data_IF_445007844753
#
_entry.id   IF_445007844753
#
_cell.length_a   1.000
_cell.length_b   1.000
_cell.length_c   1.000
_cell.angle_alpha   90.00
_cell.angle_beta   90.00
_cell.angle_gamma   90.00
#
_symmetry.space_group_name_H-M   'P 1'
#
loop_
_entity.id
_entity.type
_entity.pdbx_description
1 polymer ?
#
# COMPACT_ATOMS: atom_id res chain seq x y z
N UNK A 1 -52.60 72.85 40.98
CA UNK A 1 -51.98 72.69 40.01
C UNK A 1 -50.46 72.65 40.07
N UNK A 2 -50.38 70.89 39.87
CA UNK A 2 -49.06 70.59 40.79
C UNK A 2 -48.90 69.80 39.29
N UNK A 3 -47.66 70.14 38.38
CA UNK A 3 -47.33 69.04 37.07
C UNK A 3 -46.33 68.34 37.68
N UNK A 4 -46.95 66.87 37.85
CA UNK A 4 -45.98 66.03 37.77
C UNK A 4 -45.03 65.61 36.45
N UNK A 5 -43.61 66.20 36.60
CA UNK A 5 -42.78 66.03 35.29
C UNK A 5 -42.46 64.80 34.98
N UNK A 6 -43.64 63.82 34.00
CA UNK A 6 -43.25 62.15 32.99
C UNK A 6 -42.23 62.71 33.11
N UNK A 7 -40.86 62.02 33.56
CA UNK A 7 -39.58 61.80 32.62
C UNK A 7 -39.69 60.41 31.71
N UNK A 8 -39.83 60.65 30.83
CA UNK A 8 -39.85 59.30 29.70
C UNK A 8 -38.39 59.20 29.24
N UNK A 9 -37.50 58.58 30.39
CA UNK A 9 -36.21 57.97 29.80
C UNK A 9 -36.42 57.13 28.61
N UNK A 10 -36.25 57.28 27.66
CA UNK A 10 -36.10 56.81 26.48
C UNK A 10 -34.37 56.02 27.31
N UNK A 11 -34.10 54.81 27.12
CA UNK A 11 -33.52 54.08 27.56
C UNK A 11 -31.84 54.24 26.45
N UNK A 12 -31.02 55.20 27.24
CA UNK A 12 -29.81 55.16 25.74
C UNK A 12 -29.19 53.89 25.60
N UNK A 13 -29.16 53.30 24.68
CA UNK A 13 -28.11 51.66 24.95
C UNK A 13 -27.75 52.01 23.01
N UNK A 14 -27.05 50.76 23.48
CA UNK A 14 -26.07 50.34 21.92
C UNK A 14 -26.02 48.87 22.33
N UNK A 15 -26.22 48.26 21.05
CA UNK A 15 -26.33 46.86 20.93
C UNK A 15 -25.73 46.19 19.53
N UNK A 16 -24.70 45.19 20.16
CA UNK A 16 -23.57 44.64 18.88
C UNK A 16 -24.51 43.50 18.62
N UNK A 17 -24.54 42.84 17.41
CA UNK A 17 -25.10 42.03 16.41
C UNK A 17 -24.04 41.17 15.45
N UNK A 18 -23.82 39.90 16.11
CA UNK A 18 -23.43 38.83 15.45
C UNK A 18 -24.55 37.98 14.15
N UNK A 19 -24.26 37.55 13.27
CA UNK A 19 -24.86 36.52 12.32
C UNK A 19 -26.46 37.05 12.98
N UNK A 20 -27.19 38.11 13.22
CA UNK A 20 -28.55 38.36 14.46
C UNK A 20 -28.84 38.37 15.61
N UNK A 21 -27.71 37.60 16.12
CA UNK A 21 -28.01 37.48 17.16
C UNK A 21 -27.07 38.36 18.38
N UNK A 22 -27.74 38.85 19.57
CA UNK A 22 -27.22 40.18 19.96
C UNK A 22 -26.17 39.29 20.95
N UNK A 23 -25.27 40.27 21.02
CA UNK A 23 -23.63 39.89 22.27
C UNK A 23 -23.89 40.72 23.22
N UNK A 24 -23.84 40.08 24.32
CA UNK A 24 -24.18 40.86 25.86
C UNK A 24 -22.95 41.35 26.56
N UNK A 25 -23.10 42.31 26.81
CA UNK A 25 -22.05 42.73 28.03
C UNK A 25 -21.76 42.16 28.99
N UNK A 26 -20.35 41.44 29.10
CA UNK A 26 -20.19 40.98 30.83
C UNK A 26 -20.15 39.31 31.01
N UNK A 27 -20.71 38.81 29.02
CA UNK A 27 -21.15 37.16 28.73
C UNK A 27 -19.73 37.04 28.23
N UNK A 28 -19.05 35.87 28.30
CA UNK A 28 -17.98 35.62 27.50
C UNK A 28 -18.79 35.12 26.31
N UNK A 29 -18.43 36.27 25.17
CA UNK A 29 -18.77 36.21 23.51
C UNK A 29 -17.66 35.19 23.25
N UNK A 30 -17.64 34.46 22.47
CA UNK A 30 -16.74 33.77 21.90
C UNK A 30 -17.50 33.40 20.35
N UNK A 31 -16.68 33.86 19.44
CA UNK A 31 -16.77 33.29 18.24
C UNK A 31 -15.50 32.96 16.93
N UNK A 32 -16.04 31.84 16.61
CA UNK A 32 -15.08 31.33 15.65
C UNK A 32 -15.42 31.58 14.26
N UNK A 33 -14.41 31.95 13.29
CA UNK A 33 -14.34 31.88 12.06
C UNK A 33 -12.80 30.88 11.06
N UNK A 34 -13.86 30.02 10.71
CA UNK A 34 -13.08 29.14 9.38
C UNK A 34 -12.93 29.51 8.23
N UNK A 35 -14.08 29.79 7.85
CA UNK A 35 -14.58 30.53 6.19
C UNK A 35 -13.06 31.93 5.63
N UNK A 36 -12.96 31.85 4.69
CA UNK A 36 -11.87 32.79 3.92
C UNK A 36 -12.38 32.56 3.40
N UNK A 37 -11.94 34.03 1.91
CA UNK A 37 -11.85 34.04 0.74
C UNK A 37 -10.20 34.20 0.18
N UNK A 38 -10.19 33.23 -0.79
CA UNK A 38 -8.68 33.64 -1.36
C UNK A 38 -9.30 33.96 -2.83
N UNK A 39 -8.42 34.68 -3.66
CA UNK A 39 -8.26 35.44 -4.75
C UNK A 39 -7.07 35.62 -5.58
N UNK A 40 -6.13 34.80 -4.87
CA UNK A 40 -5.23 34.13 -5.53
C UNK A 40 -4.16 35.21 -4.98
N UNK A 41 -4.27 36.24 -5.15
CA UNK A 41 -3.28 37.16 -4.38
C UNK A 41 -3.24 37.17 -2.88
N UNK A 42 -4.16 37.60 -2.34
CA UNK A 42 -4.28 37.86 -0.82
C UNK A 42 -5.85 36.66 -0.35
N UNK A 43 -5.27 35.71 1.15
CA UNK A 43 -6.45 35.49 1.89
C UNK A 43 -7.26 36.38 2.34
N UNK A 44 -7.93 36.07 2.80
CA UNK A 44 -9.16 37.02 3.67
C UNK A 44 -10.21 36.36 5.13
N UNK A 45 -9.95 36.46 6.23
CA UNK A 45 -11.73 36.10 7.23
C UNK A 45 -12.36 37.48 7.40
N UNK A 46 -13.44 37.23 7.48
CA UNK A 46 -14.37 38.23 7.70
C UNK A 46 -14.95 37.88 9.21
N UNK A 47 -15.08 39.44 10.07
CA UNK A 47 -15.92 38.95 11.18
C UNK A 47 -16.77 40.07 10.92
N UNK A 48 -18.15 40.14 10.52
CA UNK A 48 -19.32 40.76 10.43
C UNK A 48 -19.86 41.39 11.60
N UNK A 49 -20.42 42.23 12.05
CA UNK A 49 -21.25 42.89 13.05
C UNK A 49 -22.06 43.78 12.66
N UNK A 50 -22.96 44.04 13.44
CA UNK A 50 -24.24 44.72 13.06
C UNK A 50 -24.25 45.73 14.63
N UNK A 51 -24.53 47.30 14.32
CA UNK A 51 -24.88 48.15 15.83
C UNK A 51 -26.19 48.75 15.83
N UNK A 52 -26.87 48.69 16.79
CA UNK A 52 -28.03 49.08 16.88
C UNK A 52 -27.63 50.31 17.68
N UNK A 53 -27.67 51.55 17.61
CA UNK A 53 -27.85 52.60 18.48
C UNK A 53 -29.41 53.57 18.89
N UNK A 54 -29.67 53.05 19.93
CA UNK A 54 -30.69 54.51 20.53
C UNK A 54 -30.30 55.04 21.30
N UNK A 55 -29.79 56.56 21.00
CA UNK A 55 -29.65 57.46 21.75
C UNK A 55 -30.06 58.90 21.65
N UNK A 56 -30.77 59.74 22.53
CA UNK A 56 -31.38 60.93 22.38
C UNK A 56 -30.28 62.19 22.25
N UNK A 57 -28.50 61.96 22.50
CA UNK A 57 -27.76 63.01 22.41
C UNK A 57 -26.56 61.87 21.42
N UNK A 58 -25.49 63.32 21.15
CA UNK A 58 -24.54 62.82 20.14
C UNK A 58 -23.54 61.57 20.93
N UNK A 59 -23.23 60.46 20.55
CA UNK A 59 -22.57 59.60 20.70
C UNK A 59 -21.77 59.23 20.69
N UNK A 60 -20.36 58.47 21.01
CA UNK A 60 -19.49 58.44 20.38
C UNK A 60 -19.24 56.62 20.69
N UNK A 61 -19.18 56.06 19.56
CA UNK A 61 -18.69 54.50 19.64
C UNK A 61 -17.51 54.32 19.05
N UNK A 62 -16.65 53.46 20.11
CA UNK A 62 -15.09 52.91 20.23
C UNK A 62 -14.93 51.62 19.99
N UNK A 63 -14.58 51.17 18.48
CA UNK A 63 -14.50 49.69 18.33
C UNK A 63 -12.36 49.82 18.69
N UNK A 64 -12.02 48.94 19.88
CA UNK A 64 -10.69 48.47 19.61
C UNK A 64 -10.32 47.22 19.75
N UNK A 65 -9.34 47.11 19.23
CA UNK A 65 -8.96 45.42 19.19
C UNK A 65 -7.30 44.71 20.18
N UNK A 66 -7.51 43.87 20.14
CA UNK A 66 -6.40 43.37 21.36
C UNK A 66 -6.05 41.94 20.82
N UNK A 67 -4.59 42.03 20.20
CA UNK A 67 -3.61 40.72 19.51
C UNK A 67 -3.42 40.34 20.42
N UNK A 68 -3.74 39.83 21.42
CA UNK A 68 -2.99 38.78 22.45
C UNK A 68 -2.27 37.27 21.81
N UNK A 69 -2.81 37.26 21.32
CA UNK A 69 -2.61 35.73 20.51
C UNK A 69 -2.99 35.61 18.92
N UNK A 70 -2.04 36.31 18.44
CA UNK A 70 -2.08 36.51 16.90
C UNK A 70 -0.43 35.70 16.20
N UNK A 71 -0.94 35.28 15.63
CA UNK A 71 0.26 34.25 14.58
C UNK A 71 1.14 35.64 14.32
N UNK A 72 2.45 35.56 14.13
CA UNK A 72 3.65 36.62 13.67
C UNK A 72 3.58 36.70 11.94
N UNK A 73 3.47 37.77 11.17
CA UNK A 73 3.37 37.87 10.28
C UNK A 73 1.95 38.62 9.45
N UNK A 74 0.77 38.15 10.41
CA UNK A 74 -0.06 38.76 9.93
C UNK A 74 -1.16 39.84 10.39
N UNK A 75 -2.12 40.25 9.80
CA UNK A 75 -2.65 41.31 9.70
C UNK A 75 -3.85 41.44 10.06
N UNK A 76 -4.70 42.58 10.92
CA UNK A 76 -6.17 42.70 10.69
C UNK A 76 -6.32 43.99 10.43
N UNK A 77 -7.41 44.24 9.89
CA UNK A 77 -7.97 45.45 9.47
C UNK A 77 -9.07 45.72 9.66
N UNK A 78 -9.62 47.30 10.41
CA UNK A 78 -10.82 47.37 11.29
C UNK A 78 -11.73 48.27 9.93
N UNK A 79 -12.98 48.33 9.70
CA UNK A 79 -13.71 48.70 8.81
C UNK A 79 -15.05 49.10 9.23
N UNK A 80 -15.37 50.20 9.58
CA UNK A 80 -16.23 51.39 9.66
C UNK A 80 -16.96 52.16 9.01
N UNK A 81 -17.48 52.18 8.31
CA UNK A 81 -17.78 53.10 7.00
C UNK A 81 -16.70 54.01 6.20
N UNK A 82 -15.69 53.59 7.24
CA UNK A 82 -14.07 53.73 6.81
C UNK A 82 -13.21 52.30 6.79
N UNK A 83 -12.32 52.67 6.08
CA UNK A 83 -11.49 50.89 6.54
C UNK A 83 -10.26 51.73 7.48
N UNK A 84 -9.65 51.29 8.52
CA UNK A 84 -8.05 51.59 8.86
C UNK A 84 -7.24 50.33 8.85
N UNK A 85 -5.98 50.98 8.62
CA UNK A 85 -4.77 50.27 8.12
C UNK A 85 -4.46 49.08 9.68
N UNK A 86 -3.37 48.06 9.22
CA UNK A 86 -3.48 46.80 10.36
C UNK A 86 -3.23 47.40 11.67
N UNK A 87 -2.09 48.57 11.32
CA UNK A 87 -1.58 49.18 12.76
C UNK A 87 -2.09 49.85 13.62
N UNK A 88 -3.72 50.05 12.82
CA UNK A 88 -4.62 51.32 14.21
C UNK A 88 -5.52 50.33 14.89
N UNK A 89 -5.39 50.46 16.42
CA UNK A 89 -5.77 49.39 17.25
C UNK A 89 -7.59 49.98 17.59
N UNK A 90 -7.22 51.06 17.34
CA UNK A 90 -8.75 51.58 17.66
C UNK A 90 -9.67 52.77 16.38
N UNK A 91 -10.77 52.22 16.20
CA UNK A 91 -11.58 53.32 15.31
C UNK A 91 -12.77 53.47 15.94
N UNK A 92 -13.01 54.59 15.80
CA UNK A 92 -14.68 55.55 16.56
C UNK A 92 -15.18 56.41 15.73
N UNK A 93 -16.58 55.81 15.83
CA UNK A 93 -18.02 56.90 15.13
C UNK A 93 -18.70 57.08 16.16
N UNK A 94 -19.25 58.94 15.48
CA UNK A 94 -20.08 59.16 16.30
C UNK A 94 -21.56 59.65 15.91
N UNK A 95 -22.51 59.14 16.21
CA UNK A 95 -23.80 59.35 16.09
C UNK A 95 -24.72 60.54 16.58
N UNK A 96 -25.14 61.10 15.98
CA UNK A 96 -26.26 62.21 16.05
C UNK A 96 -27.51 61.93 16.54
N UNK A 97 -28.09 61.49 17.89
CA UNK A 97 -28.94 61.39 18.92
C UNK A 97 -30.46 60.81 17.78
N UNK A 98 -30.03 60.00 17.00
CA UNK A 98 -31.26 59.12 16.39
C UNK A 98 -30.94 57.27 16.62
N UNK A 99 -31.98 57.04 16.67
CA UNK A 99 -31.94 55.09 16.09
C UNK A 99 -31.21 55.06 14.64
N UNK A 100 -30.39 54.27 15.14
CA UNK A 100 -28.86 54.21 13.25
C UNK A 100 -28.77 53.06 13.59
N UNK A 101 -28.73 51.85 12.83
CA UNK A 101 -28.07 50.64 12.33
C UNK A 101 -27.20 50.95 11.24
N UNK A 102 -26.09 49.85 11.91
CA UNK A 102 -25.29 50.40 10.66
C UNK A 102 -24.96 49.03 9.71
N UNK A 103 -25.03 49.71 8.35
CA UNK A 103 -24.60 48.23 7.71
C UNK A 103 -23.11 48.49 7.32
N UNK A 104 -22.57 47.41 6.87
CA UNK A 104 -21.28 47.32 6.44
C UNK A 104 -20.19 47.49 7.19
N UNK A 105 -20.58 46.54 8.60
CA UNK A 105 -19.31 47.00 9.69
C UNK A 105 -18.65 45.43 10.00
N UNK A 106 -17.68 45.75 9.70
CA UNK A 106 -16.65 44.08 9.68
C UNK A 106 -15.17 44.54 10.08
N UNK A 107 -14.51 43.41 11.08
CA UNK A 107 -13.21 43.52 10.70
C UNK A 107 -12.27 42.38 10.01
N UNK A 108 -11.24 42.50 9.22
CA UNK A 108 -10.57 41.40 8.06
C UNK A 108 -9.61 40.91 8.98
N UNK A 109 -9.51 39.86 8.93
CA UNK A 109 -7.66 39.09 9.11
C UNK A 109 -7.30 38.50 8.02
N UNK A 110 -6.45 38.55 7.75
CA UNK A 110 -5.33 38.40 6.94
C UNK A 110 -4.02 37.76 6.77
N UNK A 111 -4.45 35.98 6.99
CA UNK A 111 -3.28 35.04 7.50
C UNK A 111 -1.91 35.14 6.77
N UNK A 112 -2.16 36.03 5.58
CA UNK A 112 -0.57 35.86 4.65
C UNK A 112 -0.35 34.36 4.23
N UNK A 113 -0.96 33.34 4.08
CA UNK A 113 -0.42 32.30 4.28
C UNK A 113 -0.12 31.41 5.05
N UNK A 114 0.23 31.51 6.59
CA UNK A 114 0.28 31.03 7.58
C UNK A 114 -0.72 30.31 8.23
N UNK A 115 -0.88 29.11 8.27
CA UNK A 115 -2.04 28.17 8.64
C UNK A 115 -1.84 28.33 10.26
N UNK A 116 -3.03 28.36 10.70
CA UNK A 116 -2.98 28.49 12.21
C UNK A 116 -4.36 29.25 12.98
N UNK A 117 -4.47 28.97 14.10
CA UNK A 117 -5.10 29.84 15.00
C UNK A 117 -5.33 31.38 15.68
N UNK A 118 -5.43 32.14 14.80
CA UNK A 118 -5.54 33.74 15.72
C UNK A 118 -6.56 34.07 16.66
N UNK A 119 -6.10 34.89 17.97
CA UNK A 119 -7.34 35.05 19.00
C UNK A 119 -7.05 36.85 18.81
N UNK A 120 -7.97 37.38 18.95
CA UNK A 120 -8.11 38.94 18.60
C UNK A 120 -9.52 39.21 19.35
N UNK A 121 -9.47 40.14 20.53
CA UNK A 121 -9.96 40.35 21.12
C UNK A 121 -10.60 42.07 20.92
N UNK A 122 -11.92 42.07 20.59
CA UNK A 122 -12.62 42.74 20.10
C UNK A 122 -13.41 43.84 21.36
N UNK A 123 -13.62 44.83 21.53
CA UNK A 123 -14.35 45.62 22.81
C UNK A 123 -14.99 46.78 22.05
N UNK A 124 -15.97 46.42 22.11
CA UNK A 124 -17.00 48.16 22.20
C UNK A 124 -17.27 49.13 23.03
N UNK A 125 -16.89 49.84 23.26
CA UNK A 125 -17.46 50.82 23.88
C UNK A 125 -17.89 52.69 23.83
N UNK A 126 -18.75 52.61 24.59
CA UNK A 126 -20.05 53.83 24.52
C UNK A 126 -19.28 54.87 25.40
N UNK A 127 -19.57 55.78 24.84
CA UNK A 127 -19.78 57.24 25.29
C UNK A 127 -20.79 57.46 26.26
N UNK A 128 -22.24 56.79 26.15
CA UNK A 128 -23.19 56.37 26.93
C UNK A 128 -23.00 56.42 28.25
N UNK A 129 -23.62 56.89 29.16
CA UNK A 129 -23.23 57.00 30.44
C UNK A 129 -23.82 55.49 31.27
N UNK A 130 -22.71 54.86 32.21
CA UNK A 130 -23.38 53.88 32.91
C UNK A 130 -23.28 52.55 31.81
N UNK A 131 -23.15 52.30 30.46
CA UNK A 131 -22.82 51.27 30.00
C UNK A 131 -21.54 50.29 29.93
N UNK A 132 -21.74 49.48 29.99
CA UNK A 132 -20.64 48.40 30.31
C UNK A 132 -20.29 48.06 28.81
N UNK A 133 -18.74 47.87 28.53
CA UNK A 133 -18.06 47.33 27.24
C UNK A 133 -18.47 46.06 26.95
N UNK A 134 -18.87 45.94 24.85
CA UNK A 134 -19.08 44.65 24.92
C UNK A 134 -17.64 44.21 24.60
N UNK A 135 -17.21 43.08 24.85
CA UNK A 135 -15.95 42.18 24.78
C UNK A 135 -16.75 41.06 23.86
N UNK A 136 -15.40 40.72 22.77
CA UNK A 136 -15.75 39.68 22.10
C UNK A 136 -14.37 38.91 21.79
N UNK A 137 -14.05 37.90 22.07
CA UNK A 137 -13.46 36.88 21.17
C UNK A 137 -13.46 36.43 20.02
N UNK A 138 -12.72 36.71 18.81
CA UNK A 138 -13.19 36.24 18.08
C UNK A 138 -11.57 35.37 17.35
N UNK A 139 -11.81 33.96 17.53
CA UNK A 139 -10.50 32.95 17.16
C UNK A 139 -10.77 32.53 15.23
N UNK A 140 -9.29 33.23 14.69
CA UNK A 140 -9.39 33.47 13.11
C UNK A 140 -8.71 32.10 12.51
N UNK A 141 -9.29 30.64 12.62
CA UNK A 141 -8.38 29.40 12.22
C UNK A 141 -8.51 29.22 10.52
N UNK A 142 -7.01 29.66 9.88
CA UNK A 142 -7.04 29.21 8.61
C UNK A 142 -6.12 27.89 8.55
N UNK A 143 -6.90 27.25 7.79
CA UNK A 143 -6.48 26.04 7.42
C UNK A 143 -6.04 25.94 5.67
N UNK A 144 -5.15 26.58 5.03
CA UNK A 144 -5.21 26.36 3.50
C UNK A 144 -5.30 24.97 2.97
N UNK A 145 -5.71 24.05 2.03
CA UNK A 145 -5.46 22.87 1.36
C UNK A 145 -3.96 22.87 1.13
N UNK A 146 -3.53 21.51 1.79
CA UNK A 146 -2.11 21.57 1.58
C UNK A 146 -2.02 20.89 -0.03
N UNK A 147 -0.77 20.83 -0.33
CA UNK A 147 -0.31 20.23 -1.88
C UNK A 147 -1.09 18.92 -2.08
N UNK A 148 -1.39 18.64 -3.10
CA UNK A 148 -0.87 17.05 -3.46
C UNK A 148 -0.17 16.63 -4.10
N UNK A 149 0.92 15.43 -3.37
CA UNK A 149 2.07 14.78 -3.59
C UNK A 149 1.64 13.66 -4.01
N UNK A 150 2.71 12.83 -4.70
CA UNK A 150 3.43 11.14 -4.98
C UNK A 150 4.21 10.97 -4.26
N UNK A 151 4.36 10.27 -3.21
CA UNK A 151 6.08 9.95 -3.15
C UNK A 151 6.30 8.48 -3.40
N UNK A 152 7.55 7.77 -4.10
CA UNK A 152 7.35 6.85 -4.62
C UNK A 152 8.89 6.17 -3.54
N UNK A 153 7.60 5.14 -2.84
CA UNK A 153 8.64 4.57 -1.60
C UNK A 153 8.42 2.68 -1.82
N UNK A 154 9.54 2.17 -2.45
CA UNK A 154 9.99 1.16 -3.21
C UNK A 154 9.14 0.80 -4.45
N UNK A 155 8.20 -0.14 -4.65
CA UNK A 155 6.83 -0.40 -5.37
C UNK A 155 5.77 -0.02 -5.01
N UNK A 156 6.11 0.80 -4.03
CA UNK A 156 4.70 2.19 -3.77
C UNK A 156 4.69 3.26 -3.83
N UNK A 157 3.07 3.58 -4.31
CA UNK A 157 3.23 5.15 -4.20
C UNK A 157 2.66 5.36 -2.74
N UNK A 158 2.98 6.50 -2.57
CA UNK A 158 2.33 7.56 -1.41
C UNK A 158 1.43 8.57 -1.59
N UNK A 159 0.43 8.61 -1.37
CA UNK A 159 -0.46 10.09 -1.82
C UNK A 159 -0.74 10.45 -0.25
N UNK A 160 -0.34 12.15 -0.15
CA UNK A 160 -0.20 13.20 0.57
C UNK A 160 -1.12 14.27 0.21
N UNK A 161 -1.60 15.41 1.04
CA UNK A 161 -2.06 16.34 0.75
C UNK A 161 -3.64 16.05 0.19
N UNK A 162 -3.96 17.75 -0.12
CA UNK A 162 -5.44 17.87 -0.69
C UNK A 162 -5.72 17.39 -2.11
N UNK A 163 -6.49 16.64 -2.69
CA UNK A 163 -6.55 15.76 -4.27
C UNK A 163 -7.59 16.20 -4.56
N UNK A 164 -7.86 17.11 -5.96
CA UNK A 164 -8.83 17.01 -6.75
C UNK A 164 -8.81 16.10 -8.28
N UNK A 165 -9.85 16.12 -8.91
CA UNK A 165 -9.95 14.84 -9.79
C UNK A 165 -8.55 15.08 -11.00
N UNK A 166 -8.28 16.44 -11.14
CA UNK A 166 -7.37 16.54 -12.23
C UNK A 166 -5.95 16.04 -11.97
N UNK A 167 -6.00 16.55 -10.49
CA UNK A 167 -4.11 15.79 -9.34
C UNK A 167 -4.17 14.12 -9.81
N UNK A 168 -5.69 13.30 -10.06
CA UNK A 168 -5.57 12.27 -9.82
C UNK A 168 -4.96 11.43 -11.40
N UNK A 169 -5.10 12.70 -12.48
CA UNK A 169 -4.55 11.90 -13.44
C UNK A 169 -3.30 11.69 -13.24
N UNK A 170 -2.34 12.33 -12.57
CA UNK A 170 -1.22 11.82 -12.25
C UNK A 170 -0.77 10.36 -11.49
N UNK A 171 -1.63 9.70 -10.95
CA UNK A 171 -1.43 8.58 -10.30
C UNK A 171 -1.05 7.64 -11.25
N UNK A 172 -1.73 7.54 -12.46
CA UNK A 172 -1.95 6.66 -13.92
C UNK A 172 -0.45 6.52 -14.49
N UNK A 173 0.15 7.47 -14.56
CA UNK A 173 0.74 8.20 -15.05
C UNK A 173 2.51 7.56 -14.44
N UNK A 174 1.82 7.21 -13.27
CA UNK A 174 3.00 6.91 -12.40
C UNK A 174 2.83 5.38 -12.02
N UNK A 175 1.97 4.92 -11.94
CA UNK A 175 1.40 3.50 -11.81
C UNK A 175 2.07 2.26 -12.85
N UNK A 176 3.54 2.65 -13.10
CA UNK A 176 3.61 1.22 -13.66
C UNK A 176 3.64 0.30 -13.47
N UNK A 177 4.10 -1.14 -14.11
CA UNK A 177 4.29 -2.21 -13.91
C UNK A 177 4.92 -2.96 -12.86
N UNK A 178 6.07 -2.15 -12.11
CA UNK A 178 7.03 -2.61 -11.31
C UNK A 178 6.25 -1.79 -10.03
N UNK A 179 5.21 -0.97 -9.80
CA UNK A 179 4.19 -0.64 -8.69
C UNK A 179 3.27 -1.68 -8.32
N UNK A 180 3.58 -2.27 -6.97
CA UNK A 180 2.46 -3.28 -6.82
C UNK A 180 1.57 -2.82 -5.87
N UNK A 181 1.50 -1.33 -5.17
CA UNK A 181 0.48 -0.92 -4.43
C UNK A 181 0.52 1.05 -4.66
N UNK A 182 -0.29 1.50 -4.59
CA UNK A 182 -0.92 2.61 -4.39
C UNK A 182 -1.40 3.23 -2.68
N UNK A 183 -0.73 3.61 -1.61
CA UNK A 183 -1.32 4.25 -0.75
C UNK A 183 -1.84 5.72 -0.85
N UNK A 184 -3.29 5.43 -0.38
CA UNK A 184 -4.46 7.02 -0.68
C UNK A 184 -4.68 6.90 0.83
N UNK A 185 -4.63 5.97 1.60
CA UNK A 185 -4.93 6.02 3.16
C UNK A 185 -5.00 7.19 4.16
N UNK A 186 -4.31 8.35 3.58
CA UNK A 186 -3.96 9.80 4.25
C UNK A 186 -4.90 10.66 3.33
N UNK A 187 -5.96 10.23 2.38
CA UNK A 187 -6.14 11.62 1.80
C UNK A 187 -7.50 11.38 1.52
N UNK A 188 -8.76 12.28 1.57
CA UNK A 188 -9.79 12.02 0.91
C UNK A 188 -9.95 12.37 -0.48
N UNK A 189 -10.48 11.24 -1.03
CA UNK A 189 -10.80 10.70 -2.54
C UNK A 189 -12.03 11.57 -2.77
N UNK A 190 -11.87 12.45 -4.03
CA UNK A 190 -12.87 13.11 -4.49
C UNK A 190 -14.05 12.50 -5.16
N UNK A 191 -15.40 12.60 -4.83
CA UNK A 191 -16.48 12.38 -5.85
C UNK A 191 -16.25 11.65 -6.67
N UNK A 192 -15.79 12.62 -7.67
CA UNK A 192 -15.48 12.28 -8.93
C UNK A 192 -14.08 11.97 -9.62
N UNK A 193 -13.22 11.09 -8.97
CA UNK A 193 -12.09 10.83 -8.70
C UNK A 193 -12.25 9.53 -9.97
N UNK A 194 -11.27 9.50 -11.07
CA UNK A 194 -11.30 8.97 -12.18
C UNK A 194 -10.70 7.56 -12.04
N UNK A 195 -11.15 6.68 -12.66
CA UNK A 195 -10.85 5.00 -12.73
C UNK A 195 -8.62 5.06 -12.54
N UNK A 196 -8.84 4.32 -11.69
CA UNK A 196 -7.64 3.92 -11.11
C UNK A 196 -6.82 2.78 -11.92
N UNK A 197 -6.18 2.63 -12.84
CA UNK A 197 -5.78 1.31 -13.62
C UNK A 197 -4.34 1.11 -13.82
N UNK A 198 -3.52 0.41 -12.61
CA UNK A 198 -1.87 0.51 -12.28
C UNK A 198 -1.95 -0.06 -13.98
N UNK A 199 -0.48 -0.34 -14.24
CA UNK A 199 -0.65 -1.14 -15.02
C UNK A 199 0.34 -2.47 -14.78
N UNK A 200 0.36 -2.78 -13.53
CA UNK A 200 0.16 -3.99 -12.80
C UNK A 200 -1.21 -4.46 -12.48
N UNK A 201 -1.74 -5.71 -12.92
CA UNK A 201 -3.29 -5.69 -12.53
C UNK A 201 -3.23 -6.39 -10.92
N UNK A 202 -1.90 -6.92 -10.13
CA UNK A 202 -1.86 -7.37 -8.74
C UNK A 202 -1.71 -6.01 -7.92
N UNK A 203 -1.98 -4.92 -8.48
CA UNK A 203 -1.61 -3.49 -7.61
C UNK A 203 -2.69 -3.28 -6.57
N UNK A 204 -2.20 -3.36 -5.53
CA UNK A 204 -3.05 -3.23 -4.10
C UNK A 204 -3.78 -1.76 -4.40
N UNK A 205 -4.63 -1.26 -3.96
CA UNK A 205 -5.15 0.12 -3.84
C UNK A 205 -5.58 0.33 -2.09
N UNK A 206 -4.85 0.94 -1.21
CA UNK A 206 -5.13 1.42 0.00
C UNK A 206 -5.70 2.81 0.09
N UNK A 207 -7.51 2.42 0.85
CA UNK A 207 -7.95 3.79 1.17
C UNK A 207 -8.60 3.61 2.74
N UNK A 208 -8.63 5.01 2.91
CA UNK A 208 -9.30 5.19 4.40
C UNK A 208 -10.74 4.71 4.70
N UNK A 209 -10.89 3.54 5.75
CA UNK A 209 -12.16 2.95 6.44
C UNK A 209 -13.44 3.70 5.71
N UNK A 210 -13.50 5.03 5.90
CA UNK A 210 -14.83 5.66 5.41
C UNK A 210 -14.66 6.37 4.09
N UNK A 211 -13.77 5.78 3.14
CA UNK A 211 -13.42 6.59 1.88
C UNK A 211 -14.78 5.64 0.81
N UNK A 212 -15.23 6.50 0.47
CA UNK A 212 -15.82 6.69 -0.96
C UNK A 212 -15.56 6.24 -2.33
N UNK A 213 -14.92 4.89 -2.93
CA UNK A 213 -14.49 4.41 -4.28
C UNK A 213 -14.94 4.46 -5.29
N UNK A 214 -15.20 4.60 -6.75
CA UNK A 214 -15.22 3.88 -7.81
C UNK A 214 -15.54 2.68 -7.42
N UNK A 215 -16.94 1.64 -7.99
CA UNK A 215 -16.98 0.46 -8.12
C UNK A 215 -16.45 -0.54 -8.83
N UNK A 216 -15.57 0.35 -9.87
CA UNK A 216 -14.80 -0.28 -11.17
C UNK A 216 -13.12 -0.25 -10.48
N UNK A 217 -12.84 0.05 -9.42
CA UNK A 217 -11.29 -0.35 -9.10
C UNK A 217 -11.47 -1.27 -8.59
N UNK A 218 -9.96 -2.18 -8.47
CA UNK A 218 -9.92 -3.45 -8.62
C UNK A 218 -9.04 -3.40 -7.19
N UNK A 219 -8.83 -4.38 -6.93
CA UNK A 219 -7.72 -5.01 -5.43
C UNK A 219 -8.12 -3.74 -4.21
N UNK A 220 -8.86 -2.96 -4.23
CA UNK A 220 -8.85 -1.91 -3.17
C UNK A 220 -9.36 -2.55 -1.93
N UNK A 221 -8.28 -2.05 -0.89
CA UNK A 221 -8.11 -2.46 0.32
C UNK A 221 -8.81 -1.15 0.66
N UNK A 222 -9.67 -1.36 1.81
CA UNK A 222 -10.68 0.06 2.82
C UNK A 222 -10.47 -0.44 4.18
N UNK A 223 -9.92 0.54 5.03
CA UNK A 223 -8.91 0.24 6.37
C UNK A 223 -7.86 -0.86 5.99
N UNK A 224 -8.40 -2.21 6.62
CA UNK A 224 -8.03 -3.62 6.45
C UNK A 224 -8.96 -4.35 5.98
N UNK A 225 -10.14 -4.17 5.22
CA UNK A 225 -10.88 -5.07 4.92
C UNK A 225 -10.48 -4.70 2.84
N UNK A 226 -10.80 -5.96 2.42
CA UNK A 226 -11.11 -5.81 0.57
C UNK A 226 -11.95 -6.68 0.21
N UNK A 227 -13.05 -6.33 -0.23
CA UNK A 227 -14.55 -7.14 -0.72
C UNK A 227 -13.97 -8.18 -1.56
N UNK A 228 -12.76 -8.04 -2.72
CA UNK A 228 -12.28 -9.05 -3.70
C UNK A 228 -10.60 -8.70 -4.05
N UNK A 229 -10.25 -10.08 -4.26
CA UNK A 229 -8.62 -9.33 -4.41
C UNK A 229 -8.20 -10.58 -5.98
N UNK A 230 -7.70 -10.35 -6.62
CA UNK A 230 -7.59 -10.53 -7.86
C UNK A 230 -6.34 -10.92 -8.43
N UNK A 231 -5.47 -11.96 -8.22
CA UNK A 231 -4.34 -11.93 -8.60
C UNK A 231 -3.90 -12.79 -9.99
N UNK A 232 -3.34 -12.26 -10.90
CA UNK A 232 -2.76 -12.69 -12.26
C UNK A 232 -1.28 -13.05 -11.80
N UNK A 233 -1.04 -14.47 -12.87
CA UNK A 233 -0.41 -15.11 -12.63
C UNK A 233 0.97 -13.72 -13.56
N UNK A 234 2.51 -14.09 -12.76
CA UNK A 234 3.64 -13.49 -13.54
C UNK A 234 3.93 -12.06 -13.19
N UNK A 235 2.70 -11.57 -12.83
CA UNK A 235 2.84 -9.80 -12.34
C UNK A 235 3.31 -9.95 -10.39
N UNK A 236 4.05 -9.02 -10.37
CA UNK A 236 4.52 -8.47 -8.64
C UNK A 236 3.37 -8.53 -7.77
N UNK A 237 3.30 -9.07 -6.69
CA UNK A 237 2.89 -8.76 -5.58
C UNK A 237 3.48 -8.20 -4.13
N UNK A 238 3.69 -7.26 -3.86
CA UNK A 238 4.34 -6.66 -2.33
C UNK A 238 3.06 -6.32 -1.43
N UNK A 239 2.59 -6.59 -0.55
CA UNK A 239 1.82 -5.99 0.47
C UNK A 239 2.41 -5.39 1.12
N UNK A 240 2.03 -4.46 1.58
CA UNK A 240 2.88 -3.55 2.26
C UNK A 240 1.88 -3.73 3.97
N UNK A 241 0.65 -4.42 4.18
CA UNK A 241 0.02 -3.51 4.99
C UNK A 241 -1.00 -4.75 5.43
N UNK A 242 -1.16 -6.00 5.72
CA UNK A 242 -1.87 -6.80 6.83
C UNK A 242 -3.44 -6.45 6.61
N UNK A 243 -4.17 -6.93 5.81
CA UNK A 243 -5.47 -6.93 5.39
C UNK A 243 -6.63 -8.39 5.56
N UNK A 244 -7.83 -8.07 5.63
CA UNK A 244 -9.02 -9.49 5.47
C UNK A 244 -9.49 -9.21 4.06
N UNK A 245 -9.29 -9.91 3.15
CA UNK A 245 -9.94 -10.61 1.95
C UNK A 245 -10.89 -11.09 2.21
N UNK A 246 -12.66 -10.58 1.63
CA UNK A 246 -13.45 -11.59 2.14
C UNK A 246 -13.65 -12.55 0.76
N UNK A 247 -12.94 -11.99 -0.48
CA UNK A 247 -12.52 -12.85 -1.45
C UNK A 247 -11.26 -12.83 -2.20
N UNK A 248 -10.39 -13.86 -2.45
CA UNK A 248 -8.95 -13.99 -2.93
C UNK A 248 -8.87 -14.73 -3.62
N UNK A 249 -8.60 -14.33 -4.71
CA UNK A 249 -8.05 -15.51 -6.15
C UNK A 249 -6.80 -15.55 -6.59
N UNK A 250 -6.35 -16.76 -7.28
CA UNK A 250 -5.05 -16.59 -7.89
C UNK A 250 -5.02 -17.82 -8.77
N UNK A 251 -5.07 -16.95 -10.60
CA UNK A 251 -5.47 -17.45 -11.72
C UNK A 251 -3.95 -17.96 -12.26
N UNK A 252 -3.78 -19.20 -12.99
CA UNK A 252 -2.51 -19.55 -13.89
C UNK A 252 -3.02 -20.52 -14.64
N UNK A 253 -2.55 -20.25 -15.83
CA UNK A 253 -2.73 -21.42 -17.14
C UNK A 253 -1.25 -22.80 -16.88
N UNK A 254 -2.48 -23.85 -16.76
CA UNK A 254 -0.96 -24.80 -17.08
C UNK A 254 -1.01 -25.71 -18.33
N UNK A 255 -0.03 -25.33 -19.30
CA UNK A 255 -0.12 -25.91 -20.80
C UNK A 255 0.07 -27.10 -20.51
N UNK A 256 0.56 -27.63 -19.81
CA UNK A 256 1.29 -29.67 -19.69
C UNK A 256 1.10 -30.11 -18.22
N UNK A 257 0.75 -30.98 -18.63
CA UNK A 257 0.76 -32.28 -17.12
C UNK A 257 2.45 -31.94 -16.70
N UNK A 258 2.34 -32.74 -15.54
CA UNK A 258 3.38 -32.74 -14.87
C UNK A 258 4.16 -31.54 -13.22
N UNK A 259 5.42 -30.92 -13.14
CA UNK A 259 4.98 -30.66 -11.77
C UNK A 259 5.80 -29.01 -12.51
N UNK A 260 4.68 -28.45 -11.27
CA UNK A 260 5.11 -27.24 -10.80
C UNK A 260 5.62 -26.73 -9.54
N UNK A 261 6.69 -25.23 -9.40
CA UNK A 261 6.19 -25.07 -7.76
C UNK A 261 5.44 -23.64 -7.89
N UNK A 262 4.81 -23.58 -6.54
CA UNK A 262 3.51 -22.62 -6.25
C UNK A 262 3.87 -21.85 -5.06
N UNK A 263 3.96 -20.65 -4.78
CA UNK A 263 3.90 -20.13 -3.71
C UNK A 263 2.88 -19.30 -3.63
N UNK A 264 1.88 -18.90 -2.97
CA UNK A 264 1.26 -17.47 -2.44
C UNK A 264 0.52 -17.07 -1.01
N UNK A 265 0.33 -15.97 -1.44
CA UNK A 265 0.25 -15.10 0.13
C UNK A 265 -1.52 -15.31 0.87
N UNK A 266 -1.79 -16.48 0.29
CA UNK A 266 -3.29 -16.66 1.05
C UNK A 266 -3.27 -18.44 0.94
N UNK A 267 -3.62 -19.30 1.84
CA UNK A 267 -4.19 -20.29 2.03
C UNK A 267 -5.54 -20.21 1.13
N UNK A 268 -5.56 -21.56 -0.05
CA UNK A 268 -6.49 -21.72 -0.57
C UNK A 268 -7.53 -22.83 0.13
N UNK A 269 -8.47 -22.35 0.05
CA UNK A 269 -9.41 -23.23 1.12
C UNK A 269 -9.88 -24.15 0.28
N UNK A 270 -9.86 -24.01 -0.94
CA UNK A 270 -9.99 -25.96 -1.52
C UNK A 270 -9.04 -25.64 -3.07
N UNK A 271 -8.37 -26.83 -2.98
CA UNK A 271 -7.47 -27.05 -4.33
C UNK A 271 -8.27 -26.98 -6.10
N UNK A 272 -7.96 -26.94 -6.45
CA UNK A 272 -8.54 -26.92 -8.44
C UNK A 272 -8.49 -28.63 -8.70
N UNK A 273 -9.38 -29.01 -9.18
CA UNK A 273 -9.50 -30.35 -9.86
C UNK A 273 -8.45 -30.57 -10.62
N UNK A 274 -7.35 -31.19 -10.66
CA UNK A 274 -6.40 -32.23 -11.14
C UNK A 274 -4.89 -31.60 -10.91
N UNK A 275 -4.60 -30.78 -9.63
CA UNK A 275 -4.03 -30.33 -8.31
C UNK A 275 -3.96 -31.16 -7.31
N UNK A 276 -2.46 -31.83 -6.92
CA UNK A 276 -1.89 -32.19 -5.93
C UNK A 276 -0.91 -31.40 -5.48
N UNK A 277 -1.09 -31.29 -3.80
CA UNK A 277 0.37 -30.26 -3.52
C UNK A 277 1.03 -31.54 -2.63
N UNK A 278 2.59 -30.92 -3.19
CA UNK A 278 3.40 -31.75 -1.90
C UNK A 278 4.19 -30.58 -1.12
N UNK A 279 4.59 -30.90 -0.26
CA UNK A 279 5.54 -30.04 1.16
C UNK A 279 6.87 -30.88 0.89
N UNK A 280 7.89 -30.01 1.10
CA UNK A 280 8.85 -30.13 1.59
C UNK A 280 9.82 -30.79 2.69
N UNK A 281 9.69 -31.96 2.69
CA UNK A 281 9.67 -32.62 4.14
C UNK A 281 11.24 -32.86 4.38
N UNK A 282 12.14 -33.72 3.66
CA UNK A 282 13.38 -34.01 4.16
C UNK A 282 14.56 -33.32 2.55
N UNK A 283 15.99 -33.61 3.22
CA UNK A 283 16.99 -33.54 1.98
C UNK A 283 18.13 -34.53 2.65
N UNK A 284 18.23 -35.28 1.58
CA UNK A 284 19.45 -37.07 2.00
C UNK A 284 20.09 -37.04 0.73
N UNK A 285 20.41 -37.75 1.00
CA UNK A 285 21.57 -38.43 -0.48
C UNK A 285 21.77 -37.26 -1.64
N UNK A 286 21.63 -36.26 -1.58
CA UNK A 286 21.65 -35.52 -2.65
C UNK A 286 20.07 -35.43 -3.55
N UNK A 287 19.09 -35.89 -2.62
CA UNK A 287 17.87 -35.91 -3.50
C UNK A 287 16.66 -35.01 -2.58
N UNK A 288 15.94 -33.85 -2.74
CA UNK A 288 15.04 -33.41 -1.91
C UNK A 288 13.63 -33.69 -2.16
N UNK A 289 13.36 -34.77 -0.95
CA UNK A 289 11.99 -35.38 -0.61
C UNK A 289 10.88 -34.32 -0.63
N UNK A 290 9.69 -34.57 -1.22
CA UNK A 290 8.39 -34.42 -1.18
C UNK A 290 7.63 -35.14 -0.61
N UNK A 291 6.57 -34.76 0.55
CA UNK A 291 5.64 -35.62 0.75
C UNK A 291 3.98 -35.00 0.46
N UNK A 292 2.97 -35.72 -0.09
CA UNK A 292 1.96 -35.14 -0.46
C UNK A 292 1.23 -34.84 1.07
N UNK A 293 0.67 -33.39 1.12
CA UNK A 293 0.00 -33.14 1.70
C UNK A 293 -1.52 -33.41 1.34
N UNK A 294 -2.24 -34.33 2.41
CA UNK A 294 -3.42 -34.69 3.44
C UNK A 294 -4.57 -33.53 3.30
N UNK A 295 -3.99 -32.41 3.36
CA UNK A 295 -5.00 -31.39 3.23
C UNK A 295 -5.08 -31.01 2.32
N UNK A 296 -6.71 -30.92 1.99
CA UNK A 296 -7.67 -29.65 0.64
C UNK A 296 -6.93 -28.53 0.96
N UNK A 297 -6.59 -27.82 1.72
CA UNK A 297 -5.70 -26.51 1.83
C UNK A 297 -4.39 -27.14 2.73
N UNK A 298 -3.81 -25.15 1.47
CA UNK A 298 -2.67 -25.33 1.86
C UNK A 298 -2.07 -23.92 2.27
N UNK A 299 -0.87 -23.32 2.84
CA UNK A 299 -0.94 -22.60 4.48
C UNK A 299 -0.63 -21.34 3.53
N UNK A 300 -0.90 -19.96 3.71
CA UNK A 300 -0.33 -18.81 3.02
C UNK A 300 1.41 -18.48 3.08
N UNK A 301 1.76 -18.08 2.41
CA UNK A 301 3.90 -17.70 2.30
C UNK A 301 4.53 -19.11 2.83
N UNK A 302 3.93 -20.48 1.71
CA UNK A 302 4.33 -21.51 2.01
C UNK A 302 4.55 -21.75 0.78
N UNK A 303 6.23 -22.59 0.24
CA UNK A 303 6.24 -23.08 -0.70
C UNK A 303 5.84 -24.68 -0.80
N UNK A 304 5.40 -24.75 -2.04
CA UNK A 304 5.17 -25.98 -2.21
C UNK A 304 5.24 -26.74 -3.82
N UNK A 305 5.53 -27.88 -4.28
CA UNK A 305 5.15 -28.78 -5.54
C UNK A 305 3.77 -28.65 -5.63
N UNK A 306 3.31 -28.80 -6.96
CA UNK A 306 2.22 -29.11 -7.56
C UNK A 306 1.98 -30.03 -8.63
N UNK A 307 1.65 -31.16 -8.60
CA UNK A 307 1.27 -32.15 -9.24
C UNK A 307 0.54 -31.86 -10.47
N UNK A 308 0.51 -31.68 -12.04
CA UNK A 308 -0.93 -30.77 -12.49
C UNK A 308 -0.66 -32.28 -13.89
N UNK A 309 -2.05 -33.06 -13.20
CA UNK A 309 -2.87 -33.72 -13.78
C UNK A 309 -3.85 -33.66 -14.78
N UNK A 310 -3.88 -32.60 -15.76
CA UNK A 310 -4.83 -32.30 -16.43
C UNK A 310 -4.54 -30.87 -16.60
N UNK A 311 -4.49 -30.50 -18.02
CA UNK A 311 -3.63 -28.99 -18.75
C UNK A 311 -5.36 -28.28 -18.85
N UNK A 312 -5.44 -27.15 -17.94
CA UNK A 312 -6.10 -26.05 -18.33
C UNK A 312 -5.75 -24.61 -17.69
N UNK A 313 -6.61 -24.04 -17.50
CA UNK A 313 -6.63 -23.08 -16.43
C UNK A 313 -7.24 -23.40 -15.36
N UNK A 314 -6.28 -23.25 -13.81
CA UNK A 314 -6.68 -23.22 -12.95
C UNK A 314 -6.44 -21.99 -11.86
N UNK A 315 -7.70 -22.08 -11.15
CA UNK A 315 -7.63 -21.06 -9.67
C UNK A 315 -7.84 -21.45 -8.64
N UNK A 316 -6.90 -20.74 -7.78
CA UNK A 316 -7.01 -21.16 -6.45
C UNK A 316 -7.76 -19.84 -5.57
N UNK A 317 -8.66 -19.97 -4.76
CA UNK A 317 -9.31 -19.06 -3.82
C UNK A 317 -9.20 -19.35 -2.42
N UNK A 318 -9.49 -18.21 -1.59
CA UNK A 318 -10.27 -18.39 -0.55
C UNK A 318 -11.15 -17.27 -0.04
N UNK A 319 -11.87 -17.50 0.82
CA UNK A 319 -12.85 -16.50 1.59
C UNK A 319 -12.66 -16.02 2.57
N UNK A 320 -12.89 -15.26 3.34
CA UNK A 320 -12.55 -14.22 4.98
C UNK A 320 -11.08 -14.56 4.82
N UNK A 321 -10.03 -14.38 4.73
CA UNK A 321 -8.75 -14.70 4.60
C UNK A 321 -8.25 -13.53 4.84
N UNK A 322 -7.06 -14.01 6.12
CA UNK A 322 -5.85 -12.93 6.48
C UNK A 322 -4.67 -12.68 5.06
N UNK A 323 -4.63 -11.81 4.47
CA UNK A 323 -3.38 -11.75 3.82
C UNK A 323 -2.40 -10.82 4.44
N UNK A 324 -1.00 -11.67 5.20
CA UNK A 324 0.08 -10.83 5.47
C UNK A 324 1.04 -9.93 4.92
N UNK A 325 1.71 -8.94 5.12
CA UNK A 325 2.76 -8.05 4.64
C UNK A 325 3.82 -9.38 3.99
N UNK A 326 4.08 -8.94 2.77
CA UNK A 326 4.94 -10.14 1.80
C UNK A 326 6.79 -9.67 2.44
N UNK A 327 6.42 -9.25 3.34
CA UNK A 327 8.08 -9.78 4.10
C UNK A 327 7.71 -10.83 5.49
N UNK A 328 6.64 -11.22 5.51
CA UNK A 328 6.30 -12.51 5.84
C UNK A 328 6.92 -13.83 5.44
N UNK A 329 7.41 -14.52 5.45
CA UNK A 329 7.87 -15.79 4.42
C UNK A 329 7.68 -16.94 5.29
N UNK A 330 7.38 -18.15 4.69
CA UNK A 330 7.21 -19.50 5.18
C UNK A 330 8.43 -20.39 5.01
N UNK A 331 9.34 -19.96 5.03
CA UNK A 331 10.60 -20.70 4.30
C UNK A 331 11.13 -22.31 4.48
N UNK A 332 10.94 -23.06 4.16
CA UNK A 332 11.14 -24.45 4.73
C UNK A 332 12.92 -25.33 5.02
N UNK A 333 13.36 -25.78 5.32
CA UNK A 333 14.76 -25.90 5.62
C UNK A 333 14.67 -27.17 5.46
N UNK A 334 15.56 -27.86 4.80
CA UNK A 334 15.77 -29.29 4.89
C UNK A 334 17.04 -29.24 4.61
N UNK A 335 17.96 -30.07 5.55
CA UNK A 335 19.28 -30.25 5.29
C UNK A 335 20.37 -28.84 4.66
N UNK A 336 21.12 -29.25 3.66
CA UNK A 336 21.17 -28.10 3.18
C UNK A 336 20.86 -26.81 2.00
N UNK A 337 19.07 -27.29 1.88
CA UNK A 337 18.97 -25.93 1.11
C UNK A 337 17.50 -25.50 1.77
N UNK A 338 17.37 -24.37 1.43
CA UNK A 338 15.99 -23.54 1.69
C UNK A 338 14.91 -24.13 1.10
N UNK A 339 13.81 -24.33 0.91
CA UNK A 339 12.62 -23.57 -0.23
C UNK A 339 11.72 -22.73 0.02
N UNK A 340 12.13 -21.32 -0.90
CA UNK A 340 11.34 -20.40 -0.66
C UNK A 340 10.78 -20.51 -1.93
N UNK A 341 9.62 -19.42 -1.87
CA UNK A 341 8.78 -18.49 -2.85
C UNK A 341 9.05 -17.33 -2.89
N UNK A 342 8.85 -16.90 -3.80
CA UNK A 342 8.55 -15.27 -4.82
C UNK A 342 7.93 -14.49 -5.06
N UNK A 343 7.09 -13.64 -4.25
CA UNK A 343 6.57 -12.58 -5.08
C UNK A 343 6.82 -11.52 -6.53
N UNK A 344 7.86 -11.59 -6.73
CA UNK A 344 8.40 -10.60 -7.58
C UNK A 344 9.15 -11.29 -8.92
N UNK A 345 9.16 -10.61 -9.84
CA UNK A 345 10.04 -11.62 -10.70
C UNK A 345 11.29 -11.74 -10.56
N UNK A 346 11.60 -13.14 -10.22
CA UNK A 346 13.65 -13.08 -10.25
C UNK A 346 14.36 -13.13 -11.30
N UNK A 347 15.35 -12.35 -11.86
CA UNK A 347 15.99 -12.60 -13.35
C UNK A 347 17.80 -12.22 -13.48
N UNK A 348 18.43 -12.66 -14.61
CA UNK A 348 19.85 -12.45 -13.80
C UNK A 348 20.50 -12.53 -12.95
N UNK A 349 21.25 -11.89 -12.20
CA UNK A 349 21.83 -11.73 -10.97
C UNK A 349 21.07 -12.55 -10.20
N UNK A 350 19.51 -11.91 -9.61
CA UNK A 350 18.62 -12.28 -8.25
C UNK A 350 18.41 -13.87 -8.99
N UNK A 351 18.52 -14.13 -9.87
CA UNK A 351 18.01 -15.48 -10.22
C UNK A 351 19.49 -16.60 -10.39
N UNK A 352 20.80 -16.04 -10.93
CA UNK A 352 21.61 -17.01 -10.51
C UNK A 352 21.87 -17.61 -9.55
N UNK A 353 22.12 -18.80 -9.24
CA UNK A 353 22.53 -19.95 -8.07
C UNK A 353 21.54 -20.42 -7.33
N UNK A 354 20.19 -19.88 -7.80
CA UNK A 354 19.33 -20.35 -7.62
C UNK A 354 18.79 -21.76 -7.66
N UNK A 355 17.97 -22.37 -7.34
CA UNK A 355 17.75 -24.03 -7.92
C UNK A 355 16.36 -23.80 -8.24
N UNK A 356 15.67 -24.21 -9.29
CA UNK A 356 14.52 -24.09 -10.03
C UNK A 356 14.19 -25.36 -10.50
N UNK A 357 12.55 -25.40 -10.37
CA UNK A 357 12.02 -26.63 -11.14
C UNK A 357 12.22 -26.80 -12.43
N UNK A 358 12.83 -27.88 -13.06
CA UNK A 358 13.32 -28.24 -14.39
C UNK A 358 11.70 -28.16 -14.81
N UNK A 359 11.71 -28.06 -15.98
CA UNK A 359 10.57 -27.49 -16.58
C UNK A 359 10.15 -28.41 -18.24
N UNK A 360 11.14 -29.71 -18.18
CA UNK A 360 10.74 -30.51 -19.02
C UNK A 360 9.87 -31.47 -18.54
N UNK A 361 10.02 -31.90 -17.09
CA UNK A 361 9.75 -32.85 -16.73
C UNK A 361 9.36 -33.14 -15.03
N UNK A 362 9.69 -32.39 -14.68
CA UNK A 362 9.60 -31.50 -12.96
C UNK A 362 10.57 -32.76 -12.38
N UNK A 363 11.67 -33.33 -12.71
CA UNK A 363 12.43 -34.40 -12.33
C UNK A 363 14.07 -34.02 -11.32
N UNK A 364 13.47 -32.78 -11.12
CA UNK A 364 14.88 -31.99 -10.43
C UNK A 364 14.38 -30.79 -10.63
N UNK A 365 15.38 -30.28 -9.52
CA UNK A 365 15.83 -28.66 -9.25
C UNK A 365 17.14 -28.37 -9.67
N UNK A 366 17.12 -27.78 -11.46
CA UNK A 366 18.16 -27.09 -11.89
C UNK A 366 18.79 -26.13 -11.65
N UNK A 367 20.08 -25.59 -11.30
CA UNK A 367 21.24 -24.35 -10.77
C UNK A 367 21.03 -23.41 -12.15
N UNK A 368 20.15 -22.62 -11.95
CA UNK A 368 19.59 -21.20 -12.55
C UNK A 368 20.87 -20.30 -12.80
N UNK A 369 21.35 -20.37 -14.31
CA UNK A 369 22.35 -19.03 -14.70
C UNK A 369 21.41 -18.13 -14.89
N UNK A 370 21.91 -16.86 -15.45
CA UNK A 370 21.66 -15.27 -15.43
C UNK A 370 20.67 -14.99 -16.95
N UNK A 371 20.56 -16.12 -17.65
CA UNK A 371 19.16 -16.48 -18.94
C UNK A 371 18.35 -16.70 -17.91
N UNK A 372 17.52 -17.53 -17.04
CA UNK A 372 16.94 -18.18 -16.44
C UNK A 372 16.63 -16.85 -15.49
N UNK A 373 14.59 -16.91 -15.25
CA UNK A 373 13.85 -15.88 -14.62
C UNK A 373 12.58 -16.95 -13.47
N UNK A 374 12.30 -16.62 -12.78
CA UNK A 374 11.78 -16.99 -11.77
C UNK A 374 10.58 -15.92 -11.70
N UNK A 375 9.47 -16.42 -12.36
CA UNK A 375 8.01 -15.28 -12.01
C UNK A 375 7.55 -15.40 -10.65
N UNK A 376 6.69 -14.03 -10.67
CA UNK A 376 6.14 -13.82 -8.97
C UNK A 376 5.23 -15.15 -9.19
N UNK A 377 4.81 -15.60 -7.89
CA UNK A 377 4.33 -17.23 -7.02
C UNK A 377 4.74 -18.31 -7.40
N UNK A 378 6.03 -18.15 -7.71
CA UNK A 378 7.40 -19.53 -7.82
C UNK A 378 7.84 -19.87 -6.73
N UNK A 379 8.05 -20.89 -6.54
CA UNK A 379 9.27 -21.62 -5.22
C UNK A 379 10.49 -21.85 -5.85
N UNK A 380 11.46 -22.04 -5.02
CA UNK A 380 12.89 -22.69 -6.13
C UNK A 380 13.75 -22.59 -4.51
N UNK A 381 15.09 -23.74 -4.70
CA UNK A 381 15.45 -24.13 -3.54
C UNK A 381 16.16 -23.16 -3.49
N UNK A 382 17.19 -22.77 -2.28
CA UNK A 382 18.27 -21.70 -2.23
C UNK A 382 19.31 -22.75 -1.11
N UNK A 383 20.32 -23.07 -1.68
CA UNK A 383 21.79 -23.58 -0.53
C UNK A 383 21.92 -22.67 0.28
N UNK A 384 22.28 -23.33 1.54
CA UNK A 384 22.88 -22.66 2.32
C UNK A 384 24.29 -22.07 2.61
N UNK A 385 25.44 -23.19 2.11
CA UNK A 385 26.38 -22.47 1.68
C UNK A 385 26.98 -23.48 0.71
N UNK A 386 27.28 -22.40 -0.38
CA UNK A 386 28.29 -22.95 -1.27
C UNK A 386 28.01 -24.18 -2.14
N UNK A 387 27.15 -24.81 -1.87
CA UNK A 387 26.52 -26.01 -2.72
C UNK A 387 26.89 -26.01 -4.57
N UNK A 388 27.83 -26.50 -5.11
CA UNK A 388 28.12 -26.66 -5.97
C UNK A 388 27.61 -27.14 -7.05
N UNK A 389 27.19 -28.39 -6.44
CA UNK A 389 26.12 -29.30 -7.43
C UNK A 389 25.00 -28.75 -8.79
N UNK A 390 25.16 -29.29 -9.68
CA UNK A 390 24.39 -28.93 -10.66
C UNK A 390 22.56 -28.87 -10.75
N UNK A 391 22.07 -29.86 -10.10
CA UNK A 391 21.08 -30.83 -9.65
C UNK A 391 20.68 -31.40 -8.67
N UNK A 392 19.57 -30.59 -8.04
CA UNK A 392 19.21 -31.49 -7.14
C UNK A 392 17.79 -32.56 -7.33
N UNK A 393 17.94 -34.18 -7.44
CA UNK A 393 16.92 -35.23 -7.32
C UNK A 393 15.56 -34.75 -6.87
N UNK A 394 14.40 -34.88 -7.14
CA UNK A 394 13.05 -34.81 -6.35
C UNK A 394 12.54 -36.17 -6.30
N UNK A 395 12.21 -36.76 -5.24
CA UNK A 395 11.48 -37.87 -4.99
C UNK A 395 10.28 -37.41 -4.57
N UNK A 396 9.12 -37.85 -5.15
CA UNK A 396 7.37 -38.13 -4.57
C UNK A 396 7.89 -39.24 -3.79
N UNK A 397 7.47 -39.32 -2.13
CA UNK A 397 7.04 -40.06 -1.44
C UNK A 397 5.54 -41.18 -1.82
N UNK A 398 4.91 -41.16 -2.68
CA UNK A 398 3.94 -41.84 -2.93
C UNK A 398 4.21 -42.85 -3.92
N UNK A 399 3.96 -43.83 -3.70
CA UNK A 399 4.09 -44.97 -4.75
C UNK A 399 2.77 -45.22 -5.97
N UNK A 400 2.58 -44.04 -6.93
CA UNK A 400 1.74 -44.19 -7.53
C UNK A 400 2.40 -44.62 -9.37
N UNK A 401 3.09 -44.82 -9.29
CA UNK A 401 4.39 -45.50 -10.32
C UNK A 401 5.21 -46.36 -9.71
N UNK A 402 5.42 -47.14 -10.58
CA UNK A 402 6.60 -47.85 -10.75
C UNK A 402 7.76 -47.08 -10.62
N UNK A 403 8.91 -46.55 -10.26
CA UNK A 403 9.93 -45.97 -10.31
C UNK A 403 10.57 -47.11 -9.79
N UNK A 404 11.49 -47.60 -10.79
CA UNK A 404 12.51 -48.64 -10.65
C UNK A 404 12.77 -48.87 -9.35
N UNK A 405 12.59 -49.97 -8.60
CA UNK A 405 12.69 -50.10 -7.45
C UNK A 405 14.45 -49.75 -7.66
N UNK A 406 15.40 -49.33 -7.33
CA UNK A 406 17.01 -48.73 -7.32
C UNK A 406 16.58 -48.74 -5.81
N UNK A 407 17.31 -49.88 -4.90
CA UNK A 407 17.85 -50.66 -3.78
C UNK A 407 18.59 -49.10 -3.57
N UNK A 408 18.38 -48.26 -2.40
CA UNK A 408 19.14 -47.49 -1.67
C UNK A 408 20.38 -46.54 -3.00
N UNK A 409 19.40 -45.01 -2.78
CA UNK A 409 20.01 -43.97 -3.67
C UNK A 409 21.73 -43.75 -3.36
N UNK A 410 22.84 -44.51 -4.07
CA UNK A 410 23.78 -44.57 -3.51
C UNK A 410 24.51 -44.19 -4.96
N UNK A 411 23.82 -44.03 -5.96
CA UNK A 411 24.08 -43.50 -7.06
C UNK A 411 23.26 -42.88 -8.13
N UNK A 412 23.37 -41.83 -8.56
CA UNK A 412 22.44 -41.48 -9.81
C UNK A 412 23.57 -40.49 -10.64
N UNK A 413 22.53 -40.46 -11.91
CA UNK A 413 23.56 -40.53 -12.95
C UNK A 413 22.61 -39.54 -14.51
N UNK A 414 22.82 -38.21 -15.01
CA UNK A 414 21.90 -37.70 -15.70
C UNK A 414 23.26 -36.90 -16.94
N UNK A 415 22.39 -36.79 -17.88
CA UNK A 415 23.04 -35.83 -19.25
C UNK A 415 22.75 -34.48 -18.87
N UNK A 416 23.81 -33.14 -19.21
CA UNK A 416 23.71 -31.92 -18.98
C UNK A 416 24.07 -31.50 -20.46
N UNK A 417 24.14 -30.68 -20.97
CA UNK A 417 25.65 -29.87 -21.88
C UNK A 417 26.41 -31.01 -22.34
N UNK A 418 25.89 -31.65 -23.01
CA UNK A 418 26.53 -32.79 -23.67
C UNK A 418 27.53 -33.95 -23.01
N UNK A 419 27.65 -33.72 -21.52
CA UNK A 419 27.88 -34.26 -20.25
C UNK A 419 26.94 -35.10 -19.93
N UNK A 420 27.98 -36.22 -19.33
CA UNK A 420 27.30 -37.12 -18.58
C UNK A 420 28.15 -36.74 -16.76
N UNK A 421 26.60 -36.80 -15.98
CA UNK A 421 27.54 -35.80 -14.61
C UNK A 421 26.58 -37.63 -13.85
N UNK A 422 27.45 -37.73 -12.92
CA UNK A 422 27.56 -39.14 -11.98
C UNK A 422 27.69 -38.45 -10.71
N UNK A 423 26.89 -39.56 -9.99
CA UNK A 423 27.02 -38.92 -8.40
C UNK A 423 26.82 -40.09 -7.27
N UNK A 424 28.49 -40.13 -6.37
CA UNK A 424 28.64 -41.42 -5.91
C UNK A 424 28.11 -41.24 -4.33
N UNK A 425 28.27 -42.26 -3.76
CA UNK A 425 28.13 -42.36 -2.77
C UNK A 425 29.64 -42.14 -1.93
N UNK A 426 30.44 -42.88 -2.32
CA UNK A 426 31.80 -43.26 -1.82
C UNK A 426 32.50 -44.10 -3.59
N UNK A 427 33.80 -43.91 -3.30
CA UNK A 427 34.53 -44.35 -4.89
C UNK A 427 34.10 -45.49 -4.70
N UNK A 428 33.78 -45.60 -6.14
CA UNK A 428 33.41 -47.05 -6.97
C UNK A 428 33.78 -46.70 -8.54
N UNK A 429 33.63 -48.36 -9.29
CA UNK A 429 33.54 -48.21 -10.60
C UNK A 429 32.37 -48.45 -10.63
N UNK A 430 32.11 -47.43 -12.48
CA UNK A 430 30.58 -47.83 -12.52
C UNK A 430 31.04 -47.87 -14.28
N UNK A 431 30.54 -48.92 -14.85
CA UNK A 431 30.28 -49.44 -16.52
C UNK A 431 29.01 -48.49 -16.95
N UNK A 432 29.56 -48.37 -18.05
CA UNK A 432 28.68 -47.38 -19.07
C UNK A 432 28.43 -48.24 -20.17
N UNK A 433 27.22 -48.64 -20.46
CA UNK A 433 26.77 -49.47 -21.51
C UNK A 433 25.92 -48.26 -22.73
N UNK A 434 25.92 -48.85 -24.07
CA UNK A 434 24.78 -48.19 -24.94
C UNK A 434 23.54 -49.02 -24.89
N UNK A 435 22.93 -48.34 -25.31
CA UNK A 435 21.03 -49.34 -25.30
C UNK A 435 21.15 -50.45 -26.09
N UNK A 436 22.09 -50.86 -27.26
CA UNK A 436 22.50 -52.33 -27.11
C UNK A 436 22.96 -52.85 -26.68
N UNK A 437 23.07 -52.60 -25.22
CA UNK A 437 23.70 -53.47 -24.43
C UNK A 437 25.67 -53.54 -24.17
N UNK A 438 26.00 -53.02 -25.32
CA UNK A 438 27.19 -53.22 -25.55
C UNK A 438 28.45 -52.21 -24.14
N UNK A 439 29.49 -52.40 -23.51
CA UNK A 439 29.91 -51.89 -22.80
C UNK A 439 30.60 -50.77 -23.67
N UNK A 440 30.42 -49.59 -23.06
CA UNK A 440 31.16 -48.22 -23.74
C UNK A 440 32.12 -47.70 -23.21
N UNK A 441 32.33 -47.41 -22.07
CA UNK A 441 33.00 -46.89 -21.08
C UNK A 441 32.77 -48.36 -19.35
N UNK A 442 34.73 -47.67 -18.59
CA UNK A 442 34.33 -47.98 -17.73
C UNK A 442 35.01 -46.69 -16.96
N UNK A 443 34.36 -46.15 -15.99
CA UNK A 443 35.04 -44.97 -15.19
C UNK A 443 34.91 -44.89 -13.54
N UNK A 444 35.89 -44.92 -12.75
CA UNK A 444 36.52 -44.66 -11.82
C UNK A 444 35.77 -43.28 -11.24
N UNK A 445 34.91 -44.10 -10.30
CA UNK A 445 34.20 -42.70 -9.58
C UNK A 445 34.67 -42.41 -8.65
N UNK A 446 34.98 -40.68 -8.19
CA UNK A 446 34.93 -40.39 -6.65
C UNK A 446 33.37 -40.11 -6.02
N UNK A 447 33.48 -40.09 -4.69
CA UNK A 447 32.56 -39.90 -4.11
C UNK A 447 32.03 -38.75 -3.88
N UNK A 448 31.02 -38.05 -4.15
CA UNK A 448 30.17 -36.89 -4.81
C UNK A 448 30.31 -37.01 -6.39
N UNK A 449 30.20 -35.68 -6.94
CA UNK A 449 29.97 -35.31 -8.48
C UNK A 449 31.15 -36.02 -9.25
N UNK A 450 30.85 -36.45 -10.52
CA UNK A 450 31.84 -37.24 -11.40
C UNK A 450 31.21 -36.21 -12.64
N UNK A 451 32.18 -35.57 -13.77
CA UNK A 451 31.88 -35.15 -14.77
C UNK A 451 32.84 -36.22 -16.01
N UNK A 452 32.35 -36.70 -16.68
CA UNK A 452 32.25 -37.55 -17.91
C UNK A 452 31.96 -37.07 -19.44
N UNK A 453 33.09 -36.20 -19.93
CA UNK A 453 33.19 -35.36 -21.41
C UNK A 453 33.30 -35.98 -22.55
N UNK A 454 33.56 -37.64 -22.56
CA UNK A 454 33.98 -38.11 -23.78
C UNK A 454 33.13 -38.93 -23.73
N UNK A 455 31.84 -38.92 -24.24
CA UNK A 455 30.53 -39.54 -24.24
C UNK A 455 29.66 -38.45 -25.74
N UNK A 456 29.48 -39.27 -26.53
CA UNK A 456 28.62 -38.80 -27.70
C UNK A 456 27.11 -38.66 -27.43
N UNK A 457 26.51 -37.77 -27.42
CA UNK A 457 25.00 -37.55 -27.73
C UNK A 457 24.34 -39.08 -27.83
N UNK A 458 23.56 -39.23 -26.89
CA UNK A 458 22.56 -40.94 -26.97
C UNK A 458 22.36 -40.89 -25.67
N UNK A 459 21.60 -42.16 -25.95
CA UNK A 459 21.00 -43.06 -24.76
C UNK A 459 22.28 -43.93 -24.31
N UNK A 460 22.59 -43.49 -22.63
CA UNK A 460 23.24 -44.76 -22.36
C UNK A 460 22.78 -45.51 -21.08
N UNK A 461 23.09 -47.00 -20.55
CA UNK A 461 22.98 -47.61 -19.17
C UNK A 461 24.06 -47.43 -18.73
N UNK A 462 23.37 -47.10 -16.67
CA UNK A 462 25.04 -47.10 -15.88
C UNK A 462 24.40 -47.59 -14.56
N UNK A 463 24.56 -48.25 -14.17
CA UNK A 463 24.05 -49.05 -12.78
C UNK A 463 22.65 -48.85 -12.99
N UNK A 464 22.21 -49.58 -13.91
CA UNK A 464 20.14 -50.22 -14.58
C UNK A 464 19.86 -48.56 -14.56
N UNK A 465 20.45 -47.79 -14.36
CA UNK A 465 19.68 -46.32 -14.62
C UNK A 465 20.00 -45.86 -16.57
N UNK A 466 19.44 -45.34 -16.83
CA UNK A 466 18.94 -45.20 -18.47
C UNK A 466 19.01 -43.44 -18.26
N UNK A 467 19.75 -42.93 -19.33
CA UNK A 467 20.83 -41.87 -19.16
C UNK A 467 20.38 -41.45 -20.34
N UNK A 468 20.04 -39.68 -20.58
CA UNK A 468 20.59 -39.61 -21.98
C UNK A 468 21.46 -37.83 -22.06
N UNK A 469 22.37 -37.94 -23.06
CA UNK A 469 23.04 -37.09 -22.75
C UNK A 469 22.62 -36.11 -24.14
N UNK A 470 22.71 -34.83 -24.12
CA UNK A 470 22.10 -33.62 -25.11
C UNK A 470 22.71 -32.71 -24.92
N UNK A 471 22.73 -32.03 -25.82
CA UNK A 471 23.51 -30.75 -26.28
C UNK A 471 22.99 -30.04 -25.95
#
# INVERSE_FOLDING_TARGET
MGVGIGICYADNNFTVYYQGEELIAGADNQIEITEYEDNGLSVSMKFPFTLDIHTQKSTTITLSKDQTGTLSGTQNDMCWGVCVSPDQEIISQTFDGKVSRTDETYTTYHPQGIPGTSTIIYTFKSSIRGQEPIVITVKFTYNPPSTATITNVGSSLVLEGDWNATDFDQVNSKADESITSIDMSAIEIPEDAPEITPANPNCLIYVSEIATVPTTWKNVVKGNEAEEVTLTDGYAFCNTKTFTAKQISYTRNYPQEGWSSLYLPFGATELPKGIRIESYSDYKNNTAHFTPIVSSVIEANIPYLAEITSCDTKTFSAIDVQVEESNVTGNVEQGSFIFKGTYSLLTGNDATDLYILDSSDGSGFIKANDTNSIPAFRAYLQAKDGNETLRVTVKHDNPSHLENTLSDNSFNAYGYQGKLFIIADKETDAKIFSVDGRRVKTVNLHEGENIIEDLNNGLYIINNQKVSIQE
#
